data_IF_077625933922
#
_entry.id   IF_077625933922
#
_cell.length_a   1.000
_cell.length_b   1.000
_cell.length_c   1.000
_cell.angle_alpha   90.00
_cell.angle_beta   90.00
_cell.angle_gamma   90.00
#
_symmetry.space_group_name_H-M   'P 1'
#
loop_
_entity.id
_entity.type
_entity.pdbx_description
1 polymer ?
#
# COMPACT_ATOMS: atom_id res chain seq x y z
N UNK A 1 12.01 13.15 59.78
CA UNK A 1 10.78 13.15 58.92
C UNK A 1 10.89 14.49 58.02
N UNK A 2 11.34 15.10 57.02
CA UNK A 2 10.81 16.29 56.30
C UNK A 2 9.89 16.23 54.92
N UNK A 3 8.64 16.71 55.46
CA UNK A 3 7.82 16.40 54.32
C UNK A 3 8.07 17.11 53.29
N UNK A 4 9.20 17.18 52.20
CA UNK A 4 9.39 18.70 50.62
C UNK A 4 8.27 18.38 49.96
N UNK A 5 7.23 19.62 50.17
CA UNK A 5 6.41 20.27 49.51
C UNK A 5 6.87 20.34 47.61
N UNK A 6 5.72 19.28 47.02
CA UNK A 6 6.00 18.81 45.97
C UNK A 6 5.34 20.28 45.18
N UNK A 7 5.99 21.43 44.73
CA UNK A 7 5.84 22.50 43.64
C UNK A 7 4.87 22.24 42.58
N UNK A 8 3.86 21.70 42.06
CA UNK A 8 3.22 21.66 40.94
C UNK A 8 3.05 22.81 40.22
N UNK A 9 4.39 22.29 39.21
CA UNK A 9 4.70 23.84 37.99
C UNK A 9 3.19 23.36 37.41
N UNK A 10 2.70 24.41 37.28
CA UNK A 10 1.36 24.55 36.17
C UNK A 10 2.06 24.97 34.87
N UNK A 11 2.08 23.62 34.16
CA UNK A 11 2.41 24.84 32.74
C UNK A 11 1.51 25.44 32.30
N UNK A 12 2.54 26.46 32.00
CA UNK A 12 2.16 27.48 31.81
C UNK A 12 2.21 27.70 30.16
N UNK A 13 0.94 27.75 29.33
CA UNK A 13 0.52 27.56 28.18
C UNK A 13 1.04 29.31 27.35
N UNK A 14 2.20 29.00 27.00
CA UNK A 14 3.01 30.26 26.72
C UNK A 14 2.22 30.57 25.21
N UNK A 15 1.85 31.63 25.20
CA UNK A 15 1.51 32.38 24.06
C UNK A 15 2.50 32.36 22.77
N UNK A 16 2.46 31.49 21.81
CA UNK A 16 3.18 30.93 20.74
C UNK A 16 4.01 32.31 20.08
N UNK A 17 5.20 32.64 20.56
CA UNK A 17 5.93 34.05 19.62
C UNK A 17 5.07 34.17 17.88
N UNK A 18 5.09 34.90 17.07
CA UNK A 18 4.75 35.21 15.90
C UNK A 18 5.23 34.73 15.21
N UNK A 19 6.93 34.54 14.97
CA UNK A 19 7.87 33.74 14.76
C UNK A 19 6.96 31.89 14.94
N UNK A 20 6.50 31.65 15.33
CA UNK A 20 6.30 29.94 15.61
C UNK A 20 4.81 30.26 14.88
N UNK A 21 4.21 30.59 15.31
CA UNK A 21 2.74 31.28 14.52
C UNK A 21 2.95 31.25 13.13
N UNK A 22 3.93 32.30 12.66
CA UNK A 22 4.43 31.87 11.25
C UNK A 22 4.91 30.79 10.38
N UNK A 23 6.01 29.65 11.30
CA UNK A 23 6.42 29.19 10.55
C UNK A 23 5.59 27.98 10.43
N UNK A 24 4.38 27.57 11.46
CA UNK A 24 3.17 26.61 11.54
C UNK A 24 2.43 27.06 10.27
N UNK A 25 2.13 28.19 10.38
CA UNK A 25 1.65 28.18 8.60
C UNK A 25 2.17 28.30 7.40
N UNK A 26 3.42 28.25 7.56
CA UNK A 26 3.77 27.63 6.36
C UNK A 26 4.21 26.90 6.22
N UNK A 27 4.22 25.49 7.23
CA UNK A 27 3.97 24.12 7.28
C UNK A 27 3.04 23.52 6.71
N UNK A 28 1.39 24.23 7.13
CA UNK A 28 0.04 24.15 6.57
C UNK A 28 0.12 24.50 5.53
N UNK A 29 0.44 25.16 4.62
CA UNK A 29 0.73 25.57 3.27
C UNK A 29 1.46 24.82 2.63
N UNK A 30 2.89 24.43 3.35
CA UNK A 30 3.53 23.29 2.90
C UNK A 30 2.79 21.95 2.51
N UNK A 31 2.16 21.57 3.41
CA UNK A 31 1.80 20.17 3.36
C UNK A 31 0.09 20.47 2.21
N UNK A 32 -0.90 21.33 2.50
CA UNK A 32 -1.74 21.70 1.37
C UNK A 32 -1.34 21.83 -0.23
N UNK A 33 -0.44 22.44 -0.26
CA UNK A 33 0.33 22.14 -1.44
C UNK A 33 0.61 21.45 -2.06
N UNK A 34 1.48 20.10 -1.27
CA UNK A 34 1.36 18.60 -1.84
C UNK A 34 0.15 17.81 -1.95
N UNK A 35 -0.78 18.35 -0.85
CA UNK A 35 -2.29 17.57 -0.94
C UNK A 35 -2.94 18.05 -2.30
N UNK A 36 -2.43 19.05 -2.80
CA UNK A 36 -2.76 19.40 -3.70
C UNK A 36 -2.44 18.70 -5.33
N UNK A 37 -1.53 19.04 -4.83
CA UNK A 37 -0.28 18.49 -5.97
C UNK A 37 -0.05 16.99 -6.04
N UNK A 38 -0.71 16.24 -5.06
CA UNK A 38 -1.14 14.81 -5.41
C UNK A 38 -2.70 14.78 -6.08
N UNK A 39 -3.09 15.10 -5.60
CA UNK A 39 -4.62 15.03 -6.36
C UNK A 39 -4.87 15.81 -7.94
N UNK A 40 -3.75 16.73 -8.03
CA UNK A 40 -3.47 16.56 -9.50
C UNK A 40 -2.74 15.64 -10.06
N UNK A 41 -1.76 14.73 -9.46
CA UNK A 41 -1.15 13.29 -10.24
C UNK A 41 -2.27 12.44 -9.93
N UNK A 42 -3.62 12.31 -9.24
CA UNK A 42 -4.24 11.65 -9.08
C UNK A 42 -5.15 11.55 -10.14
N UNK A 43 -5.52 12.79 -10.34
CA UNK A 43 -6.74 13.23 -11.53
C UNK A 43 -5.60 12.90 -13.13
N UNK A 44 -4.45 12.89 -13.20
CA UNK A 44 -3.81 12.17 -14.11
C UNK A 44 -3.73 10.70 -14.81
N UNK A 45 -3.65 10.07 -13.50
CA UNK A 45 -3.90 8.46 -13.37
C UNK A 45 -5.84 8.17 -13.84
N UNK A 46 -6.19 8.77 -12.97
CA UNK A 46 -8.03 8.84 -13.53
C UNK A 46 -7.83 8.97 -14.57
N UNK A 47 -7.72 9.87 -15.48
CA UNK A 47 -7.61 10.32 -16.97
C UNK A 47 -7.23 9.61 -17.88
N UNK A 48 -6.32 8.80 -17.48
CA UNK A 48 -5.72 7.69 -17.90
C UNK A 48 -6.70 6.78 -18.04
N UNK A 49 -7.09 6.35 -16.65
CA UNK A 49 -8.17 4.81 -16.84
C UNK A 49 -9.45 5.41 -17.42
N UNK A 50 -9.91 6.96 -17.74
CA UNK A 50 -11.28 7.10 -18.23
C UNK A 50 -10.47 6.65 -19.49
N UNK A 51 -9.76 7.21 -19.83
CA UNK A 51 -9.23 7.36 -21.54
C UNK A 51 -9.51 5.66 -22.34
N UNK A 52 -8.72 4.93 -20.92
CA UNK A 52 -8.63 3.75 -21.46
C UNK A 52 -10.18 2.95 -21.26
N UNK A 53 -10.85 3.13 -20.47
CA UNK A 53 -12.47 2.94 -20.74
C UNK A 53 -13.09 3.43 -21.16
N UNK A 54 -13.43 4.55 -22.05
CA UNK A 54 -13.73 5.12 -22.48
C UNK A 54 -13.80 5.14 -24.41
N UNK A 55 -12.43 4.24 -24.28
CA UNK A 55 -11.90 4.05 -25.44
C UNK A 55 -12.37 2.29 -25.86
N UNK A 56 -12.56 1.47 -24.53
CA UNK A 56 -13.29 0.20 -24.79
C UNK A 56 -15.04 0.48 -25.11
N UNK A 57 -14.95 1.45 -24.33
CA UNK A 57 -16.87 1.60 -24.39
C UNK A 57 -17.13 1.69 -25.68
N UNK A 58 -16.16 2.86 -26.30
CA UNK A 58 -16.52 3.52 -27.79
C UNK A 58 -16.56 2.03 -28.57
N UNK A 59 -15.28 1.53 -28.95
CA UNK A 59 -15.26 0.07 -29.58
C UNK A 59 -16.02 -0.43 -29.44
N UNK A 60 -16.94 -0.87 -28.43
CA UNK A 60 -18.07 -1.65 -28.28
C UNK A 60 -19.31 -1.41 -28.77
N UNK A 61 -19.70 0.08 -28.87
CA UNK A 61 -20.62 0.41 -29.07
C UNK A 61 -20.57 0.79 -30.47
N UNK A 62 -19.06 1.07 -31.30
CA UNK A 62 -19.44 1.06 -32.47
C UNK A 62 -19.13 0.22 -33.56
N UNK A 63 -18.78 -1.06 -32.72
CA UNK A 63 -18.70 -2.40 -33.69
C UNK A 63 -20.06 -2.72 -34.27
N UNK A 64 -19.68 -3.22 -35.58
CA UNK A 64 -21.14 -3.68 -36.01
C UNK A 64 -20.97 -4.43 -36.21
N UNK A 65 -22.53 -5.23 -35.57
CA UNK A 65 -23.00 -6.89 -35.54
C UNK A 65 -23.78 -6.93 -33.90
N UNK A 66 -24.16 -8.28 -34.01
CA UNK A 66 -24.98 -8.45 -32.72
C UNK A 66 -23.93 -8.37 -31.27
N UNK A 67 -24.31 -7.57 -30.62
CA UNK A 67 -23.53 -7.38 -28.97
C UNK A 67 -24.19 -8.36 -28.60
N UNK A 68 -22.97 -9.73 -28.36
CA UNK A 68 -22.84 -10.21 -26.97
C UNK A 68 -22.55 -9.95 -25.76
N UNK A 69 -23.21 -9.28 -24.94
CA UNK A 69 -22.27 -9.26 -23.53
C UNK A 69 -22.07 -10.17 -22.89
N UNK A 70 -20.68 -10.62 -22.93
CA UNK A 70 -20.05 -11.36 -21.92
C UNK A 70 -20.02 -11.09 -20.39
N UNK A 71 -20.43 -11.63 -19.75
CA UNK A 71 -20.97 -10.93 -17.86
C UNK A 71 -19.88 -10.89 -17.32
N UNK A 72 -19.00 -12.17 -17.37
CA UNK A 72 -18.02 -12.64 -17.12
C UNK A 72 -16.66 -11.44 -17.43
N UNK A 73 -16.28 -11.23 -18.99
CA UNK A 73 -15.92 -10.14 -18.87
C UNK A 73 -16.00 -8.44 -18.50
N UNK A 74 -17.41 -8.50 -18.30
CA UNK A 74 -17.77 -7.26 -17.32
C UNK A 74 -17.77 -6.98 -16.23
N UNK A 75 -17.94 -8.53 -15.65
CA UNK A 75 -17.38 -8.38 -14.10
C UNK A 75 -16.05 -8.18 -13.58
N UNK A 76 -15.15 -8.89 -14.83
CA UNK A 76 -13.38 -8.70 -14.16
C UNK A 76 -13.05 -7.35 -14.49
N UNK A 77 -13.68 -6.74 -15.79
CA UNK A 77 -13.30 -5.02 -15.83
C UNK A 77 -13.77 -4.33 -15.02
N UNK A 78 -15.11 -4.66 -14.10
CA UNK A 78 -15.56 -4.06 -12.99
C UNK A 78 -14.81 -3.95 -11.63
N UNK A 79 -14.35 -5.56 -11.60
CA UNK A 79 -13.39 -5.55 -10.22
C UNK A 79 -12.15 -4.47 -10.73
N UNK A 80 -11.89 -4.74 -11.46
CA UNK A 80 -10.33 -4.49 -12.38
C UNK A 80 -10.73 -2.85 -11.87
N UNK A 81 -11.46 -2.19 -12.24
CA UNK A 81 -12.16 -0.84 -11.54
C UNK A 81 -12.08 -0.07 -10.33
N UNK A 82 -12.78 -1.28 -9.01
CA UNK A 82 -13.19 -1.17 -8.76
C UNK A 82 -11.72 -1.54 -7.60
N UNK A 83 -10.60 -2.10 -7.93
CA UNK A 83 -9.48 -2.39 -7.39
C UNK A 83 -8.78 -0.78 -7.80
N UNK A 84 -8.84 -0.69 -8.28
CA UNK A 84 -8.49 0.84 -8.94
C UNK A 84 -8.56 1.96 -8.34
N UNK A 85 -9.62 1.66 -8.26
CA UNK A 85 -10.24 3.17 -7.48
C UNK A 85 -10.04 3.08 -5.86
N UNK A 86 -10.48 1.64 -5.36
CA UNK A 86 -10.39 1.73 -3.82
C UNK A 86 -8.79 1.73 -3.41
N UNK A 87 -7.64 1.35 -4.30
CA UNK A 87 -6.57 1.59 -4.26
C UNK A 87 -6.12 2.63 -4.07
N UNK A 88 -6.25 3.34 -5.35
CA UNK A 88 -5.81 4.60 -5.48
C UNK A 88 -6.69 5.85 -4.48
N UNK A 89 -7.73 6.23 -3.90
CA UNK A 89 -8.38 6.08 -3.00
C UNK A 89 -7.71 5.72 -1.48
N UNK A 90 -7.34 4.47 -0.77
CA UNK A 90 -6.90 4.44 0.34
C UNK A 90 -5.35 5.38 0.46
N UNK A 91 -5.05 4.90 -0.82
CA UNK A 91 -3.13 5.47 -0.83
C UNK A 91 -3.15 6.77 -0.84
N UNK A 92 -3.88 7.62 -1.50
CA UNK A 92 -4.58 9.16 -1.69
C UNK A 92 -4.53 9.47 0.15
N UNK A 93 -5.56 8.49 0.66
CA UNK A 93 -6.13 9.25 1.54
C UNK A 93 -4.79 8.94 2.76
N UNK A 94 -4.01 7.42 3.01
CA UNK A 94 -2.86 7.56 3.83
C UNK A 94 -2.05 8.24 3.66
N UNK A 95 -1.79 8.59 2.36
CA UNK A 95 -0.59 9.49 1.79
C UNK A 95 -0.63 10.93 2.39
N UNK A 96 -1.92 11.41 2.47
CA UNK A 96 -2.46 12.72 3.14
C UNK A 96 -2.75 12.57 4.43
N UNK A 97 -2.92 12.18 4.96
CA UNK A 97 -3.24 11.34 6.79
C UNK A 97 -1.54 11.12 7.55
N UNK A 98 -0.45 10.73 6.06
CA UNK A 98 0.73 10.19 6.78
C UNK A 98 1.30 11.69 6.70
N UNK A 99 1.42 12.23 5.77
CA UNK A 99 1.72 13.71 5.84
C UNK A 99 1.54 14.91 6.89
N UNK A 100 0.52 14.67 7.47
CA UNK A 100 -0.71 15.53 8.32
C UNK A 100 0.32 14.88 9.97
N UNK A 101 0.50 14.03 9.79
CA UNK A 101 1.14 12.94 11.32
C UNK A 101 2.51 13.42 11.19
N UNK A 102 3.26 13.45 10.17
CA UNK A 102 4.57 13.74 10.34
C UNK A 102 4.99 15.23 10.27
N UNK A 103 3.90 16.53 9.66
CA UNK A 103 4.63 17.87 9.64
C UNK A 103 3.36 18.55 9.84
N UNK A 104 2.43 18.12 10.03
CA UNK A 104 1.37 19.12 11.08
C UNK A 104 2.06 19.80 12.40
N UNK A 105 1.27 21.05 13.45
CA UNK A 105 1.95 21.93 14.16
C UNK A 105 2.03 20.55 15.47
N UNK A 106 1.12 19.52 15.47
CA UNK A 106 1.29 18.34 16.34
C UNK A 106 1.94 16.80 15.87
N UNK A 107 2.81 17.42 15.04
CA UNK A 107 4.02 16.16 14.06
C UNK A 107 4.07 15.33 15.42
N UNK A 108 3.72 13.99 14.94
CA UNK A 108 4.07 12.74 15.93
C UNK A 108 6.30 12.68 15.00
N UNK A 109 6.69 13.13 14.46
CA UNK A 109 8.02 13.13 13.96
C UNK A 109 8.94 14.36 14.09
N UNK A 110 10.19 14.50 14.11
CA UNK A 110 10.80 16.10 13.64
C UNK A 110 10.90 15.96 12.51
N UNK A 111 10.35 16.74 12.14
CA UNK A 111 10.27 17.13 10.67
C UNK A 111 12.05 17.31 9.60
N UNK A 112 12.45 17.14 8.76
CA UNK A 112 13.82 17.20 8.45
C UNK A 112 13.76 16.97 7.00
N UNK A 113 14.52 18.25 5.94
CA UNK A 113 14.13 17.89 4.03
C UNK A 113 14.19 17.17 3.43
N UNK A 114 15.44 16.05 4.01
CA UNK A 114 15.52 15.13 3.55
C UNK A 114 14.64 13.65 3.61
N UNK A 115 13.75 13.97 4.90
CA UNK A 115 12.78 13.23 5.10
C UNK A 115 11.38 13.35 3.98
N UNK A 116 11.72 14.66 4.27
CA UNK A 116 10.28 15.43 3.47
C UNK A 116 10.57 15.18 1.70
N UNK A 117 11.72 15.40 1.22
CA UNK A 117 12.05 14.70 -0.42
C UNK A 117 11.53 13.15 -0.65
N UNK A 118 11.90 12.53 1.09
CA UNK A 118 11.85 10.96 0.31
C UNK A 118 10.23 10.58 0.37
N UNK A 119 9.94 10.94 1.23
CA UNK A 119 8.00 10.97 1.69
C UNK A 119 7.55 11.48 0.00
N UNK A 120 7.93 12.74 -0.38
CA UNK A 120 7.70 13.18 -1.80
C UNK A 120 8.05 12.25 -3.08
N UNK A 121 8.99 12.08 -2.54
CA UNK A 121 9.06 10.78 -3.70
C UNK A 121 9.02 9.74 -3.92
N UNK A 122 9.01 8.55 -2.63
CA UNK A 122 7.91 7.87 -2.98
C UNK A 122 6.15 7.89 -3.38
N UNK A 123 5.44 9.29 -3.11
CA UNK A 123 4.20 9.50 -3.64
C UNK A 123 4.38 9.35 -4.81
N UNK A 124 5.26 10.40 -5.74
CA UNK A 124 5.24 10.20 -7.19
C UNK A 124 5.45 9.00 -7.95
N UNK A 125 6.63 8.26 -6.92
CA UNK A 125 6.92 7.17 -8.10
C UNK A 125 5.89 6.22 -7.90
N UNK A 126 5.13 6.09 -6.92
CA UNK A 126 3.93 5.60 -6.98
C UNK A 126 2.39 5.77 -7.87
N UNK A 127 2.90 6.69 -8.30
CA UNK A 127 1.76 7.07 -9.52
C UNK A 127 1.95 6.17 -10.79
N UNK A 128 3.48 5.88 -10.86
CA UNK A 128 3.37 5.30 -12.24
C UNK A 128 2.97 3.75 -12.29
N UNK A 129 3.07 2.93 -11.24
CA UNK A 129 2.01 1.24 -11.30
C UNK A 129 0.10 2.21 -11.25
N UNK A 130 0.11 3.15 -10.66
CA UNK A 130 -1.31 3.43 -10.82
C UNK A 130 -1.69 3.98 -12.41
N UNK A 131 -0.59 4.40 -13.03
CA UNK A 131 -1.02 4.68 -14.18
C UNK A 131 -0.64 3.43 -15.21
N UNK A 132 -0.13 2.68 -14.49
CA UNK A 132 0.15 1.34 -15.44
C UNK A 132 -0.87 0.42 -15.73
N UNK A 133 -1.51 0.28 -14.24
CA UNK A 133 -2.86 -0.13 -14.06
C UNK A 133 -4.40 0.46 -14.74
N UNK A 134 -4.42 1.59 -14.84
CA UNK A 134 -4.92 2.71 -15.66
C UNK A 134 -4.98 1.92 -16.94
N UNK A 135 -4.01 2.45 -17.85
CA UNK A 135 -3.70 2.04 -19.37
C UNK A 135 -3.54 0.31 -19.77
N UNK A 136 -2.98 -0.41 -18.55
CA UNK A 136 -3.90 -1.78 -18.58
C UNK A 136 -5.43 -2.22 -18.88
N UNK A 137 -6.17 -1.28 -18.42
CA UNK A 137 -7.64 -1.29 -18.55
C UNK A 137 -7.76 -1.37 -20.75
N UNK A 138 -7.08 -0.46 -21.10
CA UNK A 138 -7.20 -0.26 -22.97
C UNK A 138 -7.93 -1.35 -23.35
N UNK A 139 -8.79 -1.43 -23.88
CA UNK A 139 -8.73 -1.87 -25.13
C UNK A 139 -7.81 -3.20 -25.31
N UNK A 140 -7.40 -2.64 -26.26
CA UNK A 140 -5.60 -3.35 -27.17
C UNK A 140 -5.04 -3.92 -25.99
N UNK A 141 -4.75 -3.21 -25.03
CA UNK A 141 -3.77 -4.01 -23.86
C UNK A 141 -4.65 -5.68 -23.45
N UNK A 142 -5.64 -5.22 -23.28
CA UNK A 142 -6.90 -6.42 -22.66
C UNK A 142 -7.44 -7.28 -23.29
N UNK A 143 -7.56 -7.32 -24.57
CA UNK A 143 -7.78 -8.03 -25.70
C UNK A 143 -6.45 -8.98 -26.08
N UNK A 144 -5.23 -8.31 -26.35
CA UNK A 144 -3.88 -8.43 -25.99
C UNK A 144 -3.50 -9.80 -25.18
N UNK A 145 -3.21 -9.33 -23.78
CA UNK A 145 -2.77 -9.91 -22.77
C UNK A 145 -3.54 -9.88 -21.71
N UNK A 146 -5.31 -9.97 -21.85
CA UNK A 146 -6.04 -9.95 -21.08
C UNK A 146 -5.72 -9.23 -19.73
N UNK A 147 -5.90 -9.25 -18.03
CA UNK A 147 -5.75 -8.49 -17.27
C UNK A 147 -3.90 -8.91 -17.00
N UNK A 148 -3.24 -9.40 -17.44
CA UNK A 148 -1.53 -9.75 -17.01
C UNK A 148 -1.07 -8.04 -16.45
N UNK A 149 -0.84 -7.27 -17.36
CA UNK A 149 -0.54 -5.99 -17.04
C UNK A 149 -0.77 -5.22 -15.83
N UNK A 150 -2.52 -5.55 -15.67
CA UNK A 150 -2.92 -5.03 -14.79
C UNK A 150 -2.27 -5.60 -13.45
N UNK A 151 -2.30 -6.93 -13.27
CA UNK A 151 -2.31 -7.87 -12.27
C UNK A 151 -0.35 -7.11 -11.82
N UNK A 152 0.62 -7.26 -13.19
CA UNK A 152 1.63 -7.05 -12.66
C UNK A 152 1.92 -5.79 -12.58
N UNK A 153 1.30 -4.78 -12.55
CA UNK A 153 1.60 -3.24 -12.31
C UNK A 153 0.55 -3.20 -11.05
N UNK A 154 0.00 -3.89 -9.80
CA UNK A 154 -0.39 -4.12 -8.92
C UNK A 154 0.33 -4.63 -8.04
N UNK A 155 1.35 -5.94 -8.83
CA UNK A 155 2.11 -6.40 -7.80
C UNK A 155 3.72 -5.29 -7.40
N UNK A 156 3.90 -5.12 -8.92
CA UNK A 156 4.68 -3.67 -8.25
C UNK A 156 4.50 -3.02 -7.33
N UNK A 157 3.49 -2.29 -7.34
CA UNK A 157 2.62 -1.63 -6.58
C UNK A 157 2.83 -1.64 -5.15
N UNK A 158 2.35 -3.17 -4.74
CA UNK A 158 3.15 -3.95 -3.42
C UNK A 158 4.23 -4.16 -3.10
N UNK A 159 5.16 -4.49 -4.09
CA UNK A 159 6.49 -4.54 -3.62
C UNK A 159 7.49 -3.38 -3.84
N UNK A 160 6.93 -2.44 -4.66
CA UNK A 160 7.56 -1.20 -4.10
C UNK A 160 7.09 -0.53 -2.56
N UNK A 161 5.54 -0.50 -2.05
CA UNK A 161 5.69 -0.20 -0.79
C UNK A 161 6.56 -1.07 0.25
N UNK A 162 6.28 -2.20 0.15
CA UNK A 162 7.49 -3.25 0.92
C UNK A 162 8.99 -3.10 1.23
N UNK A 163 9.72 -2.57 -0.48
CA UNK A 163 10.65 -1.98 -0.20
C UNK A 163 11.04 -0.81 0.94
N UNK A 164 10.06 0.08 0.12
CA UNK A 164 9.96 1.15 1.15
C UNK A 164 9.73 1.22 2.52
N UNK A 165 9.08 0.22 3.42
CA UNK A 165 9.14 -0.50 4.20
C UNK A 165 9.93 -1.26 4.96
N UNK A 166 10.65 -1.55 3.96
CA UNK A 166 12.23 -1.71 4.38
C UNK A 166 13.41 -1.35 4.81
N UNK A 167 13.12 -0.24 3.79
CA UNK A 167 14.02 1.17 3.64
C UNK A 167 13.44 1.82 5.15
N UNK A 168 12.42 2.18 5.09
CA UNK A 168 12.40 2.74 7.18
C UNK A 168 12.69 1.73 7.73
N UNK A 169 12.68 0.42 8.20
CA UNK A 169 12.92 0.11 9.18
C UNK A 169 14.68 -0.06 9.54
N UNK A 170 15.51 0.18 8.12
CA UNK A 170 16.79 -0.22 8.28
C UNK A 170 17.16 1.29 8.52
N UNK A 171 16.22 2.77 7.92
CA UNK A 171 16.42 3.78 9.00
C UNK A 171 16.59 3.06 10.32
N UNK A 172 15.23 2.95 10.83
CA UNK A 172 14.98 3.27 12.39
C UNK A 172 16.19 2.31 12.99
N UNK A 173 16.50 0.91 12.44
CA UNK A 173 17.67 0.46 13.59
C UNK A 173 19.44 1.11 13.00
N UNK A 174 19.33 1.76 12.16
CA UNK A 174 20.58 2.44 11.99
C UNK A 174 20.73 3.73 12.63
N UNK A 175 19.86 4.62 12.46
CA UNK A 175 19.60 5.60 13.09
C UNK A 175 18.70 6.15 14.06
N UNK A 176 18.12 5.32 14.87
CA UNK A 176 17.90 5.28 15.85
C UNK A 176 16.04 5.73 15.97
N UNK A 177 15.37 5.88 17.02
CA UNK A 177 13.97 6.53 16.64
C UNK A 177 13.53 7.81 17.56
N UNK A 178 15.46 8.75 17.27
CA UNK A 178 15.12 10.04 17.90
C UNK A 178 14.53 11.07 17.36
N UNK A 179 13.76 10.14 15.91
CA UNK A 179 12.94 11.49 15.32
C UNK A 179 11.72 11.52 16.03
N UNK A 180 11.05 9.98 16.36
CA UNK A 180 9.47 9.54 16.96
C UNK A 180 9.32 10.11 18.06
N UNK A 181 8.40 11.05 18.53
CA UNK A 181 7.83 11.26 19.73
C UNK A 181 7.35 9.72 20.10
N UNK A 182 8.29 9.58 21.80
CA UNK A 182 8.18 8.09 22.48
C UNK A 182 7.24 7.54 22.80
N UNK A 183 5.88 8.62 22.79
CA UNK A 183 3.84 7.93 22.47
C UNK A 183 3.64 6.96 21.47
N UNK A 184 4.51 7.41 20.14
CA UNK A 184 4.05 6.70 18.89
C UNK A 184 5.07 6.00 18.50
N UNK A 185 5.99 5.65 19.03
CA UNK A 185 7.31 4.35 18.35
C UNK A 185 6.41 3.60 18.65
N UNK A 186 5.95 2.91 19.55
CA UNK A 186 5.23 1.41 19.65
C UNK A 186 4.19 1.50 18.54
N UNK A 187 3.20 2.35 18.42
CA UNK A 187 2.40 2.47 16.99
C UNK A 187 2.92 2.54 15.61
N UNK A 188 3.93 3.43 16.10
CA UNK A 188 4.82 3.22 14.49
C UNK A 188 5.33 1.73 13.98
N UNK A 189 5.72 1.32 14.71
CA UNK A 189 6.93 -0.13 14.58
C UNK A 189 5.38 -1.10 14.78
N UNK A 190 4.36 -1.07 15.11
CA UNK A 190 3.48 -2.06 15.04
C UNK A 190 2.58 -2.19 13.41
N UNK A 191 2.07 -0.69 13.29
CA UNK A 191 2.23 -0.83 11.70
C UNK A 191 2.64 -0.81 10.88
N UNK A 192 4.29 -0.70 11.00
CA UNK A 192 5.18 -1.38 10.17
C UNK A 192 5.38 -2.65 10.05
N UNK A 193 4.72 -3.43 10.63
CA UNK A 193 4.86 -4.78 11.20
C UNK A 193 4.08 -5.54 9.96
N UNK A 194 2.82 -5.18 10.72
CA UNK A 194 1.54 -5.20 9.80
C UNK A 194 1.74 -4.79 8.72
N UNK A 195 1.90 -4.12 8.25
CA UNK A 195 1.73 -3.83 7.04
C UNK A 195 2.53 -4.81 6.14
N UNK A 196 4.05 -5.02 6.79
CA UNK A 196 4.89 -6.17 6.06
C UNK A 196 4.26 -7.28 6.22
N UNK A 197 4.17 -7.27 7.09
CA UNK A 197 2.89 -9.05 7.20
C UNK A 197 1.91 -9.18 5.94
N UNK A 198 1.19 -8.36 6.45
CA UNK A 198 -0.03 -8.36 5.43
C UNK A 198 0.88 -8.67 3.68
N UNK A 199 1.06 -7.54 3.43
CA UNK A 199 1.45 -7.50 2.33
C UNK A 199 2.22 -8.49 1.50
N UNK A 200 3.68 -9.22 2.97
CA UNK A 200 3.81 -10.00 2.56
C UNK A 200 3.15 -11.58 1.98
N UNK A 201 2.31 -11.88 3.03
CA UNK A 201 1.51 -13.13 2.48
C UNK A 201 0.85 -12.70 1.68
N UNK A 202 0.26 -11.29 1.13
CA UNK A 202 -0.52 -11.38 0.07
C UNK A 202 0.24 -11.60 -0.99
N UNK A 203 1.75 -11.00 -0.95
CA UNK A 203 2.20 -11.66 -2.50
C UNK A 203 2.43 -13.28 -2.09
N UNK A 204 2.94 -13.31 -1.63
CA UNK A 204 3.20 -15.20 -1.11
C UNK A 204 1.66 -15.88 -2.14
N UNK A 205 0.94 -15.68 -1.44
CA UNK A 205 -0.20 -16.27 -1.68
C UNK A 205 -0.87 -15.68 -3.40
N UNK A 206 -0.48 -14.96 -3.82
CA UNK A 206 -0.85 -14.35 -5.00
C UNK A 206 0.40 -15.39 -5.99
N UNK A 207 1.93 -15.10 -5.87
CA UNK A 207 2.45 -16.00 -6.72
C UNK A 207 2.52 -17.44 -6.69
N UNK A 208 1.97 -17.84 -5.60
CA UNK A 208 1.83 -19.11 -5.33
C UNK A 208 0.54 -20.05 -5.98
N UNK A 209 -0.66 -18.95 -6.12
CA UNK A 209 -1.94 -19.57 -7.05
C UNK A 209 -1.62 -18.77 -8.97
N UNK A 210 -1.04 -17.78 -9.10
CA UNK A 210 -0.45 -17.64 -10.34
C UNK A 210 0.31 -18.99 -10.52
N UNK A 211 1.42 -19.35 -10.04
CA UNK A 211 1.88 -20.21 -10.27
C UNK A 211 1.13 -21.80 -10.76
N UNK A 212 0.00 -22.02 -9.99
CA UNK A 212 -1.01 -23.31 -9.83
C UNK A 212 -1.78 -22.73 -11.23
N UNK A 213 -1.75 -21.82 -11.60
CA UNK A 213 -2.80 -21.10 -12.73
C UNK A 213 -1.80 -21.58 -13.75
N UNK A 214 -0.66 -21.07 -14.47
CA UNK A 214 -0.37 -21.41 -14.80
C UNK A 214 0.46 -22.36 -15.66
N UNK A 215 0.29 -23.29 -14.90
CA UNK A 215 0.69 -24.89 -15.42
C UNK A 215 1.83 -25.15 -14.76
N UNK A 216 2.05 -26.38 -14.08
CA UNK A 216 2.97 -27.23 -14.27
C UNK A 216 4.46 -27.27 -15.12
N UNK A 217 5.60 -26.77 -14.91
CA UNK A 217 6.98 -26.66 -15.48
C UNK A 217 6.95 -27.62 -16.79
N UNK A 218 5.85 -29.03 -16.31
CA UNK A 218 5.80 -30.11 -17.22
C UNK A 218 4.59 -29.91 -18.37
N UNK A 219 3.82 -29.01 -18.17
CA UNK A 219 2.70 -28.33 -19.35
C UNK A 219 2.90 -27.28 -20.04
N UNK A 220 2.35 -27.22 -21.21
CA UNK A 220 2.72 -25.89 -22.20
C UNK A 220 1.65 -24.62 -21.17
N UNK A 221 3.13 -23.54 -21.05
CA UNK A 221 2.51 -22.73 -20.18
C UNK A 221 1.33 -21.52 -20.29
N UNK A 222 0.36 -21.48 -19.57
CA UNK A 222 -0.96 -21.28 -20.35
C UNK A 222 -1.03 -19.94 -19.55
N UNK A 223 -1.47 -18.80 -20.37
CA UNK A 223 -1.61 -17.21 -19.41
C UNK A 223 -2.85 -17.20 -18.19
N UNK A 224 -2.46 -17.52 -16.64
CA UNK A 224 -4.24 -17.71 -16.45
C UNK A 224 -4.58 -16.40 -16.44
N UNK A 225 -4.41 -15.22 -16.80
CA UNK A 225 -5.01 -13.81 -17.01
C UNK A 225 -5.88 -13.32 -17.95
N UNK A 226 -5.73 -14.72 -19.31
CA UNK A 226 -6.63 -14.75 -19.94
C UNK A 226 -8.14 -15.48 -19.87
N UNK A 227 -9.16 -14.63 -19.95
CA UNK A 227 -10.44 -15.70 -19.89
C UNK A 227 -10.69 -16.57 -19.88
N UNK A 228 -10.20 -16.97 -21.25
CA UNK A 228 -10.77 -18.04 -22.19
C UNK A 228 -9.84 -19.25 -21.90
N UNK A 229 -8.70 -19.12 -20.61
CA UNK A 229 -7.60 -20.13 -20.90
C UNK A 229 -7.70 -21.25 -19.49
N UNK A 230 -7.06 -22.38 -19.68
CA UNK A 230 -7.50 -22.78 -18.46
C UNK A 230 -6.91 -22.53 -17.36
N UNK A 231 -7.69 -22.56 -16.06
CA UNK A 231 -6.93 -21.82 -14.78
C UNK A 231 -7.22 -20.56 -14.55
N UNK A 232 -7.30 -19.97 -15.54
CA UNK A 232 -7.66 -18.57 -15.44
C UNK A 232 -8.78 -17.47 -14.88
N UNK A 233 -10.20 -18.67 -14.59
CA UNK A 233 -11.66 -17.91 -14.16
C UNK A 233 -10.92 -17.94 -12.55
N UNK A 234 -10.12 -19.64 -12.04
CA UNK A 234 -9.62 -19.56 -10.42
C UNK A 234 -8.75 -18.21 -10.44
N UNK A 235 -7.73 -17.88 -11.06
CA UNK A 235 -6.57 -17.29 -10.72
C UNK A 235 -6.88 -15.88 -10.64
N UNK A 236 -8.39 -15.60 -11.37
CA UNK A 236 -8.65 -14.02 -11.71
C UNK A 236 -9.78 -13.77 -10.34
N UNK A 237 -10.44 -15.07 -10.28
CA UNK A 237 -11.10 -14.83 -9.31
C UNK A 237 -10.49 -14.46 -7.81
N UNK A 238 -9.29 -15.90 -7.77
CA UNK A 238 -8.51 -15.33 -6.11
C UNK A 238 -7.50 -13.84 -6.16
N UNK A 239 -7.41 -13.26 -7.66
CA UNK A 239 -6.43 -12.20 -7.72
C UNK A 239 -7.71 -11.06 -7.50
N UNK A 240 -8.65 -10.90 -8.05
CA UNK A 240 -9.32 -9.79 -7.28
C UNK A 240 -10.30 -9.69 -6.06
N UNK A 241 -10.41 -11.20 -5.07
CA UNK A 241 -10.85 -11.47 -4.14
C UNK A 241 -9.56 -10.49 -3.12
N UNK A 242 -8.89 -11.34 -3.23
CA UNK A 242 -7.32 -11.21 -2.50
C UNK A 242 -7.09 -9.19 -2.84
N UNK A 243 -6.81 -8.64 -3.95
CA UNK A 243 -6.64 -7.64 -3.64
C UNK A 243 -7.40 -6.49 -3.09
N UNK A 244 -9.23 -6.96 -3.51
CA UNK A 244 -10.40 -6.09 -2.45
C UNK A 244 -9.91 -6.22 -1.18
N UNK A 245 -9.85 -7.29 -0.67
CA UNK A 245 -9.63 -7.64 0.68
C UNK A 245 -8.04 -7.11 1.42
N UNK A 246 -7.56 -7.52 0.89
CA UNK A 246 -6.66 -6.41 0.91
C UNK A 246 -6.07 -5.06 0.89
N UNK A 247 -7.09 -4.27 0.17
CA UNK A 247 -7.45 -2.59 0.26
C UNK A 247 -8.47 -3.03 1.65
N UNK A 248 -9.23 -3.90 2.26
CA UNK A 248 -10.08 -3.79 3.00
C UNK A 248 -9.32 -3.77 4.54
N UNK A 249 -8.24 -4.57 4.54
CA UNK A 249 -6.92 -5.10 5.88
C UNK A 249 -6.14 -3.82 5.49
N UNK A 250 -6.32 -2.71 4.60
CA UNK A 250 -5.01 -1.75 4.39
C UNK A 250 -5.62 -1.05 5.04
N UNK A 251 -7.10 -0.52 4.78
CA UNK A 251 -8.25 0.35 5.40
C UNK A 251 -8.61 0.30 6.72
N UNK A 252 -9.45 -0.76 7.26
CA UNK A 252 -10.07 -0.68 8.50
C UNK A 252 -9.38 -0.89 9.59
N UNK A 253 -8.27 -1.34 9.80
CA UNK A 253 -6.99 -1.62 11.04
C UNK A 253 -6.46 -0.46 11.11
N UNK A 254 -6.22 0.37 9.98
CA UNK A 254 -5.30 1.70 10.12
C UNK A 254 -6.76 2.99 10.37
N UNK A 255 -7.94 2.79 10.10
CA UNK A 255 -8.30 3.83 10.29
C UNK A 255 -8.26 4.86 11.71
N UNK A 256 -8.47 3.82 13.06
CA UNK A 256 -8.19 4.60 14.22
C UNK A 256 -6.46 5.06 14.03
N UNK A 257 -5.65 4.44 13.64
CA UNK A 257 -4.35 5.00 13.51
C UNK A 257 -4.24 6.37 13.45
N UNK A 258 -4.95 6.60 11.91
CA UNK A 258 -5.39 7.75 11.22
C UNK A 258 -5.78 8.92 12.08
N UNK A 259 -6.95 8.21 13.06
CA UNK A 259 -7.81 9.04 13.10
C UNK A 259 -8.07 8.41 14.51
N UNK A 260 -7.61 8.53 15.56
CA UNK A 260 -7.57 8.50 16.80
C UNK A 260 -8.47 9.79 17.46
N UNK A 261 -9.65 8.38 17.72
CA UNK A 261 -11.17 9.01 18.31
C UNK A 261 -10.71 8.75 19.89
N UNK A 262 -10.83 9.71 20.45
CA UNK A 262 -11.05 9.60 21.91
C UNK A 262 -10.99 8.62 22.78
N UNK A 263 -10.07 8.84 23.69
CA UNK A 263 -9.56 7.43 24.09
C UNK A 263 -10.95 6.36 24.54
N UNK A 264 -10.70 5.18 23.98
CA UNK A 264 -12.02 4.25 24.30
C UNK A 264 -11.68 3.10 25.58
N UNK A 265 -10.82 3.11 26.38
CA UNK A 265 -9.98 2.14 27.07
C UNK A 265 -10.41 2.74 28.27
N UNK A 266 -10.68 1.82 29.14
CA UNK A 266 -10.80 2.43 30.63
C UNK A 266 -9.72 2.95 31.43
N UNK A 267 -8.65 3.03 31.29
CA UNK A 267 -7.21 3.79 31.46
C UNK A 267 -7.01 4.59 30.72
N UNK A 268 -7.84 5.35 29.38
CA UNK A 268 -7.51 6.53 28.62
C UNK A 268 -6.63 5.81 27.75
N UNK A 269 -6.21 4.83 27.36
CA UNK A 269 -5.66 4.54 26.15
C UNK A 269 -6.47 4.43 24.91
N UNK A 270 -5.78 4.61 23.80
CA UNK A 270 -6.52 4.51 22.18
C UNK A 270 -6.48 2.58 21.79
N UNK A 271 -8.28 2.14 21.37
CA UNK A 271 -7.89 0.75 20.97
C UNK A 271 -7.51 0.91 19.51
N UNK A 272 -6.87 -0.49 19.26
CA UNK A 272 -6.52 -1.00 18.11
C UNK A 272 -7.66 -2.31 17.25
N UNK A 273 -7.37 -2.40 16.15
CA UNK A 273 -8.23 -3.33 16.02
C UNK A 273 -6.98 -4.53 16.40
N UNK A 274 -7.57 -5.83 16.75
CA UNK A 274 -7.11 -6.88 18.04
C UNK A 274 -5.53 -7.38 17.45
N UNK A 275 -5.28 -7.34 15.74
CA UNK A 275 -4.02 -8.18 15.51
C UNK A 275 -3.01 -6.59 15.40
N UNK A 276 -3.49 -5.64 14.90
CA UNK A 276 -2.56 -4.75 15.06
C UNK A 276 -2.42 -4.58 16.21
N UNK A 277 -2.86 -4.34 17.44
CA UNK A 277 -2.93 -4.16 18.65
C UNK A 277 -1.89 -5.40 19.39
N UNK A 278 -1.87 -6.39 19.11
CA UNK A 278 -1.43 -7.30 19.41
C UNK A 278 0.28 -6.74 18.46
N UNK A 279 0.17 -6.38 17.62
CA UNK A 279 1.90 -6.04 16.87
C UNK A 279 2.66 -4.72 17.38
N UNK A 280 1.47 -3.67 18.33
CA UNK A 280 1.75 -2.50 18.93
C UNK A 280 2.51 -3.00 20.01
N UNK A 281 1.61 -3.92 20.97
CA UNK A 281 2.37 -4.19 22.38
C UNK A 281 3.45 -5.59 21.99
N UNK A 282 3.96 -5.73 21.20
CA UNK A 282 4.72 -6.77 20.53
C UNK A 282 5.99 -6.35 21.26
N UNK A 283 6.66 -6.37 22.35
CA UNK A 283 8.46 -6.73 22.51
C UNK A 283 8.94 -7.64 21.94
N UNK A 284 9.89 -7.42 21.36
CA UNK A 284 10.66 -8.29 20.29
C UNK A 284 11.65 -8.77 21.51
N UNK A 285 11.87 -10.03 21.60
CA UNK A 285 12.85 -10.61 22.54
C UNK A 285 14.38 -10.46 21.78
N UNK A 286 15.65 -10.52 22.45
CA UNK A 286 16.83 -10.10 22.52
C UNK A 286 17.21 -11.35 22.24
N UNK A 287 18.02 -11.56 21.04
CA UNK A 287 19.00 -12.74 20.94
C UNK A 287 20.04 -12.28 20.06
N UNK A 288 21.21 -12.79 21.51
CA UNK A 288 22.69 -12.28 21.23
C UNK A 288 22.47 -10.45 21.07
N UNK A 289 21.80 -9.99 21.63
CA UNK A 289 21.78 -8.54 22.49
C UNK A 289 20.86 -7.75 21.06
N UNK A 290 20.94 -8.58 19.65
CA UNK A 290 19.81 -7.74 18.68
C UNK A 290 18.80 -8.26 19.31
N UNK A 291 17.77 -6.84 18.72
CA UNK A 291 16.22 -7.52 18.84
C UNK A 291 15.60 -8.11 17.82
N UNK A 292 14.88 -9.40 18.06
CA UNK A 292 14.74 -10.05 16.68
C UNK A 292 12.99 -10.28 17.00
N UNK A 293 11.97 -9.42 15.81
CA UNK A 293 11.21 -9.52 15.72
C UNK A 293 10.29 -10.27 15.34
N UNK A 294 9.92 -11.69 15.52
CA UNK A 294 8.94 -12.61 15.14
C UNK A 294 8.36 -12.04 13.87
N UNK A 295 7.28 -11.55 14.10
CA UNK A 295 6.44 -10.62 12.82
C UNK A 295 7.18 -10.50 11.66
N UNK A 296 8.42 -10.07 11.62
CA UNK A 296 9.14 -9.08 10.68
C UNK A 296 10.18 -10.66 10.31
N UNK A 297 10.29 -11.27 10.89
CA UNK A 297 11.27 -12.56 10.82
C UNK A 297 9.94 -13.27 9.81
N UNK A 298 8.55 -13.30 10.06
CA UNK A 298 7.90 -14.28 9.04
C UNK A 298 7.23 -13.42 7.84
N UNK A 299 6.90 -12.27 8.20
CA UNK A 299 7.10 -11.38 6.98
C UNK A 299 8.28 -11.58 6.20
N UNK A 300 9.54 -11.88 6.00
CA UNK A 300 10.55 -11.95 5.47
C UNK A 300 10.86 -13.26 5.01
N UNK A 301 10.61 -14.09 5.41
CA UNK A 301 9.92 -15.58 5.07
C UNK A 301 9.03 -15.95 4.03
N UNK A 302 8.08 -15.05 4.28
CA UNK A 302 6.89 -14.95 3.03
C UNK A 302 7.20 -14.24 1.95
N UNK A 303 7.88 -13.12 1.91
CA UNK A 303 8.68 -12.69 0.89
C UNK A 303 9.41 -13.26 0.28
N UNK A 304 10.34 -14.08 1.10
CA UNK A 304 11.66 -14.77 0.41
C UNK A 304 10.87 -15.67 -0.17
N UNK A 305 9.88 -16.58 0.26
CA UNK A 305 9.08 -17.45 -0.32
C UNK A 305 8.12 -17.24 -1.61
N UNK A 306 7.85 -16.09 -1.52
CA UNK A 306 6.80 -14.93 -2.75
C UNK A 306 7.96 -14.80 -3.64
N UNK A 307 9.09 -13.94 -3.96
CA UNK A 307 10.37 -13.94 -4.69
C UNK A 307 10.79 -14.94 -4.83
N UNK A 308 11.36 -16.76 -4.69
CA UNK A 308 11.17 -17.65 -5.19
C UNK A 308 10.47 -18.31 -5.73
N UNK A 309 9.11 -17.87 -6.02
CA UNK A 309 7.82 -18.52 -6.52
C UNK A 309 7.74 -17.60 -8.12
N UNK A 310 7.92 -16.44 -7.83
CA UNK A 310 8.06 -15.51 -8.76
C UNK A 310 9.27 -15.43 -9.94
N UNK A 311 10.15 -16.02 -8.91
CA UNK A 311 11.59 -15.97 -9.84
C UNK A 311 11.95 -17.31 -10.62
N UNK A 312 12.10 -18.30 -9.58
CA UNK A 312 12.33 -19.20 -10.04
C UNK A 312 11.57 -20.50 -10.76
N UNK A 313 10.27 -20.29 -10.32
CA UNK A 313 8.93 -21.44 -10.58
C UNK A 313 8.18 -20.52 -11.17
N UNK A 314 7.90 -19.62 -11.88
CA UNK A 314 7.36 -18.77 -12.77
C UNK A 314 8.10 -17.88 -13.70
N UNK A 315 9.48 -17.44 -13.82
CA UNK A 315 9.92 -16.89 -14.16
C UNK A 315 9.64 -15.83 -14.73
N UNK A 316 8.64 -15.06 -13.42
CA UNK A 316 7.89 -13.66 -14.54
C UNK A 316 9.01 -12.87 -14.53
N UNK A 317 10.61 -12.76 -14.35
CA UNK A 317 11.56 -11.96 -14.54
C UNK A 317 11.55 -12.07 -16.11
N UNK A 318 11.28 -12.75 -16.96
CA UNK A 318 11.00 -13.17 -18.37
C UNK A 318 9.64 -12.82 -19.26
N UNK A 319 9.91 -11.48 -18.92
CA UNK A 319 8.93 -10.74 -19.97
C UNK A 319 8.81 -10.79 -21.41
N UNK A 320 9.43 -11.25 -22.14
CA UNK A 320 8.92 -12.07 -23.42
C UNK A 320 8.59 -13.02 -23.31
N UNK A 321 8.71 -14.01 -22.67
CA UNK A 321 8.32 -14.81 -22.77
C UNK A 321 6.36 -14.90 -22.26
N UNK A 322 6.77 -14.06 -21.46
CA UNK A 322 5.00 -14.02 -20.63
C UNK A 322 4.11 -13.02 -21.69
N UNK A 323 5.04 -12.02 -22.51
CA UNK A 323 4.24 -11.50 -22.95
C UNK A 323 3.93 -12.53 -24.47
N UNK A 324 4.67 -13.41 -24.85
CA UNK A 324 4.65 -14.34 -25.96
C UNK A 324 3.14 -15.45 -25.45
N UNK A 325 3.69 -15.87 -24.13
CA UNK A 325 2.50 -16.94 -23.73
C UNK A 325 0.96 -16.07 -23.44
N UNK A 326 0.99 -14.82 -23.16
CA UNK A 326 -0.30 -13.87 -22.81
C UNK A 326 -0.21 -13.11 -24.12
N UNK A 327 -0.03 -13.29 -25.31
CA UNK A 327 -0.35 -12.68 -26.42
C UNK A 327 -0.52 -13.60 -27.64
#
# INVERSE_FOLDING_TARGET
MSITAKTVSMVTVGATSDEDKLQIRQQERTIDNLNRLFAMLFSIVFSVAAASILHKVTAFVITAGPKVVDWEVVAFNGAALVILGTTAAIFFHQASRGLDLRYAQNANVVPHRLGFLFDYLVIVLTMGPFALMGKALEQEVTDVAGFFWFFVAHEILILFGLAMLIIGQLRHTIFGDHNISPEFVAVAHGVQRYWFMMNSIYLFIMASSFFLASGSYTTVRSCPLMPHQSGALFFMMVFFALAVARNAFDFLPMWNVFFPVKPQGANGQQLYWKPLQKLVDYAPPRIFGLSVSLPLVVGYLFLAAAVSVMFLLTELYDLPLWIRVCS
#
